data_IF_717772813363
#
_entry.id   IF_717772813363
#
_cell.length_a   1.000
_cell.length_b   1.000
_cell.length_c   1.000
_cell.angle_alpha   90.00
_cell.angle_beta   90.00
_cell.angle_gamma   90.00
#
_symmetry.space_group_name_H-M   'P 1'
#
loop_
_entity.id
_entity.type
_entity.pdbx_description
1 polymer ?
#
# COMPACT_ATOMS: atom_id res chain seq x y z
N UNK A 1 20.02 -70.43 9.62
CA UNK A 1 18.27 -69.27 9.29
C UNK A 1 19.25 -68.03 9.98
N UNK A 2 19.88 -67.59 8.98
CA UNK A 2 19.11 -66.06 7.89
C UNK A 2 18.12 -65.07 8.84
N UNK A 3 18.90 -64.11 10.08
CA UNK A 3 18.16 -63.18 9.27
C UNK A 3 19.17 -61.57 9.34
N UNK A 4 18.60 -60.73 8.56
CA UNK A 4 19.44 -59.64 8.13
C UNK A 4 18.98 -58.26 9.17
N UNK A 5 19.92 -57.30 8.96
CA UNK A 5 19.55 -56.38 10.11
C UNK A 5 18.74 -55.53 9.75
N UNK A 6 17.90 -54.54 10.80
CA UNK A 6 17.01 -53.60 10.91
C UNK A 6 18.09 -52.50 10.56
N UNK A 7 17.72 -51.68 9.19
CA UNK A 7 17.85 -50.13 9.21
C UNK A 7 16.66 -49.25 9.98
N UNK A 8 16.88 -48.17 10.57
CA UNK A 8 16.18 -47.07 10.65
C UNK A 8 16.81 -45.73 10.17
N UNK A 9 17.04 -45.67 9.51
CA UNK A 9 18.16 -44.84 9.27
C UNK A 9 16.88 -43.35 9.64
N UNK A 10 17.39 -42.52 10.16
CA UNK A 10 16.89 -41.05 10.13
C UNK A 10 18.91 -40.12 10.16
N UNK A 11 19.18 -40.27 9.07
CA UNK A 11 19.87 -38.82 8.76
C UNK A 11 19.00 -37.31 8.50
N UNK A 12 18.48 -36.63 9.07
CA UNK A 12 18.21 -35.41 8.45
C UNK A 12 19.41 -34.37 9.19
N UNK A 13 20.47 -34.23 8.21
CA UNK A 13 20.99 -33.30 8.76
C UNK A 13 20.21 -31.69 8.57
N UNK A 14 20.26 -30.84 9.18
CA UNK A 14 19.42 -29.96 9.12
C UNK A 14 19.38 -29.55 7.74
N UNK A 15 18.46 -29.66 6.74
CA UNK A 15 18.69 -29.29 5.05
C UNK A 15 19.54 -27.90 5.34
N UNK A 16 20.11 -28.22 4.40
CA UNK A 16 21.20 -26.49 3.81
C UNK A 16 19.94 -25.85 2.96
N UNK A 17 19.99 -24.30 3.65
CA UNK A 17 18.82 -24.01 3.49
C UNK A 17 19.55 -23.54 1.74
N UNK A 18 19.38 -23.70 1.02
CA UNK A 18 19.95 -23.43 -0.53
C UNK A 18 19.46 -22.03 -1.09
N UNK A 19 19.70 -20.64 -0.11
CA UNK A 19 19.14 -19.82 0.15
C UNK A 19 20.37 -18.79 -0.51
N UNK A 20 19.72 -17.80 -1.14
CA UNK A 20 20.75 -16.00 -1.31
C UNK A 20 20.98 -15.74 -0.45
N UNK A 21 22.06 -16.13 0.11
CA UNK A 21 22.90 -15.54 1.22
C UNK A 21 23.58 -13.77 1.01
N UNK A 22 23.60 -12.89 1.47
CA UNK A 22 24.02 -12.39 0.97
C UNK A 22 24.34 -11.16 2.34
N UNK A 23 25.69 -10.73 2.20
CA UNK A 23 26.07 -9.65 3.35
C UNK A 23 25.31 -8.46 3.17
N UNK A 24 24.72 -8.05 4.16
CA UNK A 24 24.28 -7.01 4.07
C UNK A 24 24.97 -5.62 4.79
N UNK A 25 24.99 -4.91 3.91
CA UNK A 25 25.60 -3.37 4.10
C UNK A 25 25.29 -2.84 5.40
N UNK A 26 26.16 -2.35 6.46
CA UNK A 26 25.55 -1.71 7.58
C UNK A 26 24.57 -2.42 8.75
N UNK A 27 24.67 -3.69 8.47
CA UNK A 27 24.12 -4.91 9.18
C UNK A 27 23.71 -4.01 10.65
N UNK A 28 24.78 -4.01 11.61
CA UNK A 28 24.75 -3.14 12.91
C UNK A 28 23.58 -2.36 12.74
N UNK A 29 23.87 -1.24 12.21
CA UNK A 29 22.56 -0.28 12.16
C UNK A 29 21.17 -0.91 11.43
N UNK A 30 20.68 -1.77 10.28
CA UNK A 30 19.68 -2.40 10.51
C UNK A 30 18.75 -3.07 11.39
N UNK A 31 19.70 -3.62 12.62
CA UNK A 31 19.59 -4.72 13.73
C UNK A 31 19.17 -4.00 14.89
N UNK A 32 20.10 -2.38 14.82
CA UNK A 32 19.45 -1.56 15.71
C UNK A 32 18.59 -1.22 15.51
N UNK A 33 17.93 -0.88 14.66
CA UNK A 33 16.62 -0.50 14.12
C UNK A 33 15.73 -1.21 14.34
N UNK A 34 15.54 -2.85 14.08
CA UNK A 34 15.02 -3.69 14.00
C UNK A 34 14.34 -3.82 15.80
N UNK A 35 15.66 -3.43 16.30
CA UNK A 35 14.95 -4.16 17.79
C UNK A 35 14.73 -2.69 18.46
N UNK A 36 14.85 -1.32 17.91
CA UNK A 36 13.67 -0.25 18.10
C UNK A 36 12.84 -0.41 18.19
N UNK A 37 12.27 -1.02 16.84
CA UNK A 37 10.90 -1.26 16.46
C UNK A 37 10.44 -2.22 17.23
N UNK A 38 11.13 -3.36 17.13
CA UNK A 38 10.53 -4.43 18.85
C UNK A 38 10.16 -3.66 19.74
N UNK A 39 10.95 -3.01 20.58
CA UNK A 39 10.68 -2.08 21.47
C UNK A 39 9.41 -1.09 21.18
N UNK A 40 9.19 -0.71 20.17
CA UNK A 40 7.90 -0.04 19.79
C UNK A 40 6.55 -0.99 20.09
N UNK A 41 6.52 -2.00 19.13
CA UNK A 41 5.77 -2.97 19.35
C UNK A 41 5.31 -3.70 20.49
N UNK A 42 6.43 -3.76 21.67
CA UNK A 42 6.13 -4.39 22.51
C UNK A 42 5.40 -2.91 23.66
N UNK A 43 5.94 -1.99 23.41
CA UNK A 43 5.08 -0.55 23.69
C UNK A 43 3.71 -0.39 23.93
N UNK A 44 3.32 -1.14 22.24
CA UNK A 44 2.25 -0.66 21.91
C UNK A 44 1.30 -1.90 22.73
N UNK A 45 1.90 -3.24 22.49
CA UNK A 45 1.08 -4.37 23.82
C UNK A 45 0.96 -3.78 24.95
N UNK A 46 1.71 -3.12 25.76
CA UNK A 46 1.54 -2.55 27.08
C UNK A 46 0.59 -1.18 26.92
N UNK A 47 0.49 -0.53 26.30
CA UNK A 47 -0.42 0.43 25.73
C UNK A 47 -1.59 -0.08 25.62
N UNK A 48 -2.36 -1.54 24.45
CA UNK A 48 -3.20 -2.00 24.94
C UNK A 48 -3.37 -2.42 26.35
N UNK A 49 -2.69 -3.01 26.81
CA UNK A 49 -2.84 -3.92 28.17
C UNK A 49 -3.44 -2.97 29.07
N UNK A 50 -2.53 -2.13 29.13
CA UNK A 50 -2.95 -0.37 29.93
C UNK A 50 -4.77 0.06 29.40
N UNK A 51 -5.18 -0.07 28.31
CA UNK A 51 -6.43 0.39 27.90
C UNK A 51 -6.47 1.78 27.58
N UNK A 52 -5.20 2.38 26.97
CA UNK A 52 -4.69 3.46 26.43
C UNK A 52 -6.09 3.89 25.33
N UNK A 53 -6.27 5.29 25.29
CA UNK A 53 -7.15 5.81 24.03
C UNK A 53 -6.56 5.80 22.73
N UNK A 54 -7.49 4.93 22.21
CA UNK A 54 -7.58 4.35 20.78
C UNK A 54 -6.77 5.06 19.59
N UNK A 55 -6.29 6.46 19.91
CA UNK A 55 -5.79 7.61 18.89
C UNK A 55 -4.12 7.38 19.22
N UNK A 56 -3.96 7.35 20.28
CA UNK A 56 -2.45 7.35 20.99
C UNK A 56 -1.94 6.18 20.37
N UNK A 57 -2.69 4.84 20.76
CA UNK A 57 -2.52 3.15 20.39
C UNK A 57 -2.09 3.37 18.62
N UNK A 58 -2.98 3.66 18.06
CA UNK A 58 -2.49 4.29 16.43
C UNK A 58 -1.84 4.78 16.05
N UNK A 59 -1.40 5.87 16.56
CA UNK A 59 -0.18 6.66 16.40
C UNK A 59 1.02 6.18 16.53
N UNK A 60 1.22 5.01 17.19
CA UNK A 60 2.29 4.33 17.71
C UNK A 60 2.54 2.96 16.90
N UNK A 61 1.24 2.78 16.21
CA UNK A 61 0.81 1.79 15.07
C UNK A 61 1.59 2.47 13.90
N UNK A 62 1.33 3.36 13.50
CA UNK A 62 1.91 4.28 12.68
C UNK A 62 3.54 4.65 12.38
N UNK A 63 3.91 4.98 13.89
CA UNK A 63 5.03 5.12 13.83
C UNK A 63 6.16 3.55 13.90
N UNK A 64 5.57 2.44 14.34
CA UNK A 64 6.28 1.30 13.41
C UNK A 64 5.94 0.82 12.27
N UNK A 65 4.79 1.38 11.18
CA UNK A 65 4.88 1.15 10.43
C UNK A 65 5.78 1.43 8.98
N UNK A 66 6.18 3.40 9.91
CA UNK A 66 7.05 4.25 8.98
C UNK A 66 8.46 3.62 9.67
N UNK A 67 8.72 2.87 10.44
CA UNK A 67 9.93 2.80 10.89
C UNK A 67 10.17 1.54 9.93
N UNK A 68 9.27 0.29 9.72
CA UNK A 68 9.59 -0.63 9.21
C UNK A 68 9.61 -0.05 7.54
N UNK A 69 9.17 0.72 6.98
CA UNK A 69 9.03 0.90 5.31
C UNK A 69 10.42 1.59 5.86
N UNK A 70 11.27 2.34 6.28
CA UNK A 70 12.61 2.54 6.05
C UNK A 70 13.13 1.43 5.96
N UNK A 71 13.54 0.67 6.82
CA UNK A 71 13.96 -0.69 7.04
C UNK A 71 13.84 -1.64 6.11
N UNK A 72 12.89 -1.95 5.18
CA UNK A 72 12.87 -2.67 3.78
C UNK A 72 13.59 -1.32 2.56
N UNK A 73 12.88 -0.04 2.42
CA UNK A 73 13.39 0.76 1.65
C UNK A 73 15.44 0.21 1.83
N UNK A 74 15.75 0.68 2.37
CA UNK A 74 17.14 0.38 2.88
C UNK A 74 17.52 -0.62 2.83
N UNK A 75 16.83 -1.54 3.00
CA UNK A 75 16.96 -3.42 2.23
C UNK A 75 17.04 -3.30 0.70
N UNK A 76 15.97 -2.41 0.34
CA UNK A 76 15.99 -2.73 -1.05
C UNK A 76 17.54 -1.77 -2.00
N UNK A 77 17.48 -0.60 -1.22
CA UNK A 77 18.82 0.07 -1.86
C UNK A 77 20.16 -0.95 -1.84
N UNK A 78 20.09 -1.69 -1.07
CA UNK A 78 21.34 -2.15 -0.74
C UNK A 78 21.71 -3.53 -1.36
N UNK A 79 20.12 -3.76 -1.87
CA UNK A 79 19.91 -5.09 -2.96
C UNK A 79 20.36 -4.39 -4.33
N UNK A 80 19.68 -3.16 -4.64
CA UNK A 80 19.78 -2.41 -5.87
C UNK A 80 21.31 -2.15 -6.28
N UNK A 81 22.16 -1.47 -4.88
CA UNK A 81 23.71 -1.60 -5.31
C UNK A 81 24.25 -2.70 -5.52
N UNK A 82 23.91 -3.83 -4.40
CA UNK A 82 24.68 -5.21 -4.79
C UNK A 82 24.47 -5.87 -6.15
N UNK A 83 23.28 -6.11 -6.15
CA UNK A 83 22.82 -6.57 -7.82
C UNK A 83 22.88 -6.19 -8.92
N UNK A 84 22.45 -4.63 -9.11
CA UNK A 84 22.84 -3.59 -10.28
C UNK A 84 24.25 -4.02 -10.10
N UNK A 85 25.50 -3.46 -9.65
CA UNK A 85 26.85 -3.57 -9.35
C UNK A 85 27.43 -4.96 -10.11
N UNK A 86 26.57 -6.12 -9.93
CA UNK A 86 27.35 -7.18 -10.41
C UNK A 86 26.67 -7.75 -11.50
N UNK A 87 25.24 -7.20 -11.85
CA UNK A 87 25.37 -7.54 -13.23
C UNK A 87 25.52 -6.75 -14.45
N UNK A 88 26.34 -5.72 -13.79
CA UNK A 88 26.93 -4.62 -15.12
C UNK A 88 28.48 -5.46 -15.31
N UNK A 89 28.74 -6.06 -14.28
CA UNK A 89 30.22 -7.26 -14.37
C UNK A 89 29.98 -8.56 -15.29
N UNK A 90 28.59 -9.43 -15.26
CA UNK A 90 28.74 -10.20 -15.49
C UNK A 90 27.90 -10.93 -17.20
N UNK A 91 27.35 -9.27 -17.34
CA UNK A 91 26.73 -8.77 -18.66
C UNK A 91 25.28 -9.46 -18.58
N UNK A 92 24.54 -10.18 -17.17
CA UNK A 92 23.12 -10.42 -17.78
C UNK A 92 22.33 -9.92 -16.64
N UNK A 93 22.00 -8.14 -17.41
CA UNK A 93 20.79 -7.80 -17.33
C UNK A 93 19.57 -8.16 -17.03
N UNK A 94 18.81 -8.80 -17.85
CA UNK A 94 17.54 -9.15 -18.13
C UNK A 94 17.25 -10.11 -16.96
N UNK A 95 17.91 -10.96 -16.63
CA UNK A 95 17.30 -12.01 -15.54
C UNK A 95 17.18 -11.14 -13.93
N UNK A 96 18.23 -10.66 -13.68
CA UNK A 96 18.26 -9.26 -12.13
C UNK A 96 17.04 -8.82 -12.39
N UNK A 97 16.52 -8.19 -13.36
CA UNK A 97 15.38 -7.35 -13.57
C UNK A 97 14.21 -7.89 -13.34
N UNK A 98 13.89 -9.14 -13.42
CA UNK A 98 12.92 -10.08 -13.39
C UNK A 98 13.25 -10.27 -11.91
N UNK A 99 13.73 -10.48 -11.27
CA UNK A 99 14.24 -10.97 -9.28
C UNK A 99 13.36 -9.45 -8.44
N UNK A 100 13.78 -8.49 -9.61
CA UNK A 100 13.65 -7.06 -9.10
C UNK A 100 12.25 -6.86 -8.51
N UNK A 101 11.22 -6.93 -9.75
CA UNK A 101 10.01 -7.10 -10.19
C UNK A 101 8.82 -8.20 -9.66
N UNK A 102 9.54 -9.36 -8.72
CA UNK A 102 8.99 -10.24 -7.96
C UNK A 102 9.00 -9.74 -6.30
N UNK A 103 10.32 -8.92 -5.59
CA UNK A 103 10.03 -8.45 -4.91
C UNK A 103 9.03 -7.41 -4.38
N UNK A 104 8.94 -6.27 -5.26
CA UNK A 104 8.00 -5.55 -4.98
C UNK A 104 6.26 -6.10 -5.79
N UNK A 105 6.52 -6.89 -6.03
CA UNK A 105 4.90 -7.29 -6.67
C UNK A 105 4.40 -8.62 -5.45
N UNK A 106 5.54 -8.80 -4.92
CA UNK A 106 4.66 -9.75 -3.65
C UNK A 106 3.87 -9.00 -2.37
N UNK A 107 4.41 -7.59 -1.84
CA UNK A 107 3.77 -6.49 -1.08
C UNK A 107 2.33 -6.27 -2.03
N UNK A 108 2.47 -5.97 -3.22
CA UNK A 108 1.40 -5.37 -4.01
C UNK A 108 0.67 -6.70 -4.34
N UNK A 109 0.98 -7.92 -4.35
CA UNK A 109 0.21 -8.86 -4.66
C UNK A 109 -1.01 -9.38 -3.57
N UNK A 110 -0.43 -9.37 -2.24
CA UNK A 110 -1.35 -9.30 -1.35
C UNK A 110 -2.65 -8.75 -1.35
N UNK A 111 -2.31 -7.09 -1.36
CA UNK A 111 -3.92 -6.55 -1.51
C UNK A 111 -4.29 -6.53 -2.96
N UNK A 112 -3.69 -6.61 -4.18
CA UNK A 112 -4.42 -7.33 -5.44
C UNK A 112 -5.41 -8.48 -5.30
N UNK A 113 -4.93 -9.52 -4.20
CA UNK A 113 -5.42 -10.52 -4.41
C UNK A 113 -6.81 -10.49 -3.30
N UNK A 114 -6.55 -10.10 -2.73
CA UNK A 114 -7.61 -9.33 -1.41
C UNK A 114 -8.50 -8.39 -2.58
N UNK A 115 -8.31 -7.61 -3.35
CA UNK A 115 -9.26 -6.85 -4.49
C UNK A 115 -9.74 -7.53 -5.21
N UNK A 116 -8.99 -8.74 -5.98
CA UNK A 116 -9.72 -9.49 -7.08
C UNK A 116 -10.88 -10.69 -6.74
N UNK A 117 -10.38 -11.03 -4.99
CA UNK A 117 -11.63 -11.75 -4.58
C UNK A 117 -13.03 -11.12 -4.47
N UNK A 118 -12.95 -9.32 -3.87
CA UNK A 118 -14.14 -8.57 -4.18
C UNK A 118 -14.67 -7.69 -5.44
N UNK A 119 -14.11 -8.11 -6.86
CA UNK A 119 -14.25 -7.95 -7.96
C UNK A 119 -15.16 -8.71 -8.23
N UNK A 120 -15.65 -9.74 -8.17
CA UNK A 120 -16.73 -10.31 -8.97
C UNK A 120 -17.88 -10.28 -8.11
N UNK A 121 -18.02 -9.36 -7.30
CA UNK A 121 -19.24 -8.93 -6.78
C UNK A 121 -19.37 -7.32 -7.74
N UNK A 122 -19.79 -7.57 -8.53
CA UNK A 122 -20.79 -6.84 -9.91
C UNK A 122 -21.58 -5.69 -8.34
N UNK A 123 -21.26 -5.04 -8.03
CA UNK A 123 -22.23 -3.36 -7.84
C UNK A 123 -21.77 -2.56 -7.67
N UNK A 124 -20.82 -1.79 -8.02
CA UNK A 124 -20.40 -0.46 -6.93
C UNK A 124 -21.50 0.54 -6.72
N UNK A 125 -21.85 0.25 -5.02
CA UNK A 125 -21.68 1.67 -4.79
C UNK A 125 -20.29 2.61 -4.78
N UNK A 126 -21.09 4.20 -5.23
CA UNK A 126 -19.82 4.83 -5.54
C UNK A 126 -19.34 5.40 -3.79
N UNK A 127 -17.85 5.30 -3.83
CA UNK A 127 -17.29 5.49 -2.28
C UNK A 127 -17.54 6.72 -2.26
N UNK A 128 -17.78 7.34 -1.30
CA UNK A 128 -17.53 8.87 -0.96
C UNK A 128 -15.86 9.05 -1.44
N UNK A 129 -15.51 10.51 -1.90
CA UNK A 129 -14.25 11.03 -2.40
C UNK A 129 -13.27 11.05 -0.91
N UNK A 130 -12.29 10.09 -0.96
CA UNK A 130 -11.17 10.24 0.11
C UNK A 130 -10.90 11.85 -0.03
N UNK A 131 -10.12 12.05 1.47
CA UNK A 131 -8.85 13.65 1.58
C UNK A 131 -8.12 13.47 0.61
N UNK A 132 -7.16 12.47 0.37
CA UNK A 132 -5.99 12.69 -0.40
C UNK A 132 -6.66 12.84 -1.95
N UNK A 133 -7.55 12.06 -2.45
CA UNK A 133 -8.33 12.74 -3.71
C UNK A 133 -9.02 14.16 -4.07
N UNK A 134 -9.13 14.53 -3.15
CA UNK A 134 -9.81 15.93 -2.89
C UNK A 134 -8.91 16.98 -2.90
N UNK A 135 -7.42 16.32 -2.66
CA UNK A 135 -6.18 17.61 -2.25
C UNK A 135 -5.91 17.77 -3.79
N UNK A 136 -5.84 16.73 -4.77
CA UNK A 136 -5.55 16.57 -6.49
C UNK A 136 -6.56 17.07 -7.25
N UNK A 137 -8.16 17.75 -6.94
CA UNK A 137 -8.74 18.14 -7.56
C UNK A 137 -8.35 20.08 -7.97
N UNK A 138 -8.49 20.41 -8.83
CA UNK A 138 -8.12 21.58 -8.72
C UNK A 138 -8.67 22.09 -10.15
N UNK A 139 -9.19 23.35 -10.29
CA UNK A 139 -9.86 24.38 -11.11
C UNK A 139 -9.03 23.95 -12.77
N UNK A 140 -9.89 24.59 -13.41
CA UNK A 140 -9.61 23.74 -15.21
C UNK A 140 -8.98 23.23 -14.90
N UNK A 141 -9.30 21.67 -14.28
CA UNK A 141 -9.42 20.53 -14.84
C UNK A 141 -10.54 19.84 -15.94
N UNK A 142 -10.08 19.22 -17.43
CA UNK A 142 -11.32 18.52 -17.91
C UNK A 142 -12.19 17.20 -17.02
N UNK A 143 -13.38 17.01 -17.25
CA UNK A 143 -14.31 16.65 -16.79
C UNK A 143 -13.62 14.96 -17.04
N UNK A 144 -12.91 14.30 -17.73
CA UNK A 144 -12.36 13.30 -18.32
C UNK A 144 -11.37 13.07 -17.08
N UNK A 145 -10.44 13.75 -16.84
CA UNK A 145 -9.20 14.27 -16.02
C UNK A 145 -10.03 13.85 -14.99
N UNK A 146 -10.98 14.65 -14.23
CA UNK A 146 -11.68 14.90 -12.89
C UNK A 146 -11.99 13.13 -12.48
N UNK A 147 -12.77 12.73 -13.49
CA UNK A 147 -13.27 11.25 -13.56
C UNK A 147 -12.47 10.09 -13.03
N UNK A 148 -11.14 10.46 -13.73
CA UNK A 148 -9.87 9.49 -13.20
C UNK A 148 -9.41 9.56 -12.36
N UNK A 149 -9.55 10.70 -11.62
CA UNK A 149 -8.71 10.79 -10.28
C UNK A 149 -10.13 10.73 -8.94
N UNK A 150 -11.09 10.99 -9.51
CA UNK A 150 -12.00 11.05 -8.23
C UNK A 150 -13.10 9.91 -8.46
N UNK A 151 -13.39 9.38 -9.82
CA UNK A 151 -14.23 8.54 -10.06
C UNK A 151 -15.49 8.51 -10.43
N UNK A 152 -16.28 7.62 -10.16
CA UNK A 152 -17.71 8.56 -10.40
C UNK A 152 -18.69 9.06 -9.43
N UNK A 153 -19.32 9.79 -9.72
CA UNK A 153 -20.30 10.91 -8.86
C UNK A 153 -21.10 9.98 -8.02
N UNK A 154 -21.89 10.29 -7.39
CA UNK A 154 -22.89 9.53 -6.53
C UNK A 154 -24.21 9.69 -7.43
N UNK A 155 -24.17 11.49 -7.70
CA UNK A 155 -25.39 11.99 -8.43
C UNK A 155 -24.61 13.05 -9.18
N UNK A 156 -25.42 13.35 -10.42
CA UNK A 156 -25.47 14.54 -11.41
C UNK A 156 -26.40 15.11 -11.79
N UNK A 157 -25.98 16.34 -11.30
CA UNK A 157 -27.27 17.80 -12.01
C UNK A 157 -26.45 18.02 -12.93
N UNK A 158 -27.34 18.77 -14.20
CA UNK A 158 -27.12 19.10 -15.29
C UNK A 158 -28.16 20.45 -14.93
N UNK A 159 -27.31 21.82 -15.69
CA UNK A 159 -28.05 23.34 -15.72
C UNK A 159 -28.63 22.98 -16.88
N UNK A 160 -30.42 22.95 -17.15
CA UNK A 160 -31.18 22.80 -17.86
C UNK A 160 -31.20 24.15 -18.98
N UNK A 161 -30.31 25.26 -18.36
CA UNK A 161 -30.33 26.39 -18.74
C UNK A 161 -28.81 26.80 -19.74
N UNK A 162 -28.13 26.19 -19.05
CA UNK A 162 -26.73 25.78 -19.67
C UNK A 162 -26.53 24.67 -20.16
N UNK A 163 -26.21 24.96 -21.84
CA UNK A 163 -25.65 23.64 -22.40
C UNK A 163 -24.34 23.51 -21.63
N UNK A 164 -23.90 22.50 -21.30
CA UNK A 164 -22.58 21.95 -20.55
C UNK A 164 -22.04 22.05 -19.14
N UNK A 165 -23.27 22.92 -18.81
CA UNK A 165 -22.73 22.84 -17.26
C UNK A 165 -23.22 21.67 -16.36
N UNK A 166 -22.83 20.94 -15.57
CA UNK A 166 -23.03 20.10 -14.93
C UNK A 166 -22.65 20.28 -13.23
N UNK A 167 -22.90 19.86 -12.21
CA UNK A 167 -22.80 20.06 -10.94
C UNK A 167 -22.70 17.99 -10.56
N UNK A 168 -21.85 17.81 -10.20
CA UNK A 168 -21.33 16.43 -9.89
C UNK A 168 -20.95 16.30 -8.05
N UNK A 169 -21.93 15.34 -7.71
CA UNK A 169 -21.37 14.99 -6.17
C UNK A 169 -21.03 14.08 -5.96
N UNK A 170 -19.95 13.82 -4.36
CA UNK A 170 -19.62 12.73 -3.95
C UNK A 170 -20.28 13.04 -2.51
N UNK A 171 -20.65 11.81 -1.95
CA UNK A 171 -21.40 12.20 -0.83
C UNK A 171 -20.85 11.51 0.46
N UNK A 172 -20.59 12.27 1.27
CA UNK A 172 -20.15 11.54 3.24
C UNK A 172 -20.88 10.51 3.35
N UNK A 173 -20.28 9.53 4.24
CA UNK A 173 -20.85 8.50 4.83
C UNK A 173 -20.61 8.36 6.00
N UNK A 174 -20.77 7.38 7.17
CA UNK A 174 -20.68 7.42 8.31
C UNK A 174 -18.77 7.87 8.98
N UNK A 175 -17.62 7.17 8.18
CA UNK A 175 -16.43 7.44 8.12
C UNK A 175 -16.00 8.40 7.56
N UNK A 176 -16.24 9.25 6.46
CA UNK A 176 -15.90 10.34 5.48
C UNK A 176 -17.03 11.24 5.81
N UNK A 177 -17.61 12.03 7.07
CA UNK A 177 -18.94 12.90 6.84
C UNK A 177 -18.76 14.09 6.35
N UNK A 178 -18.30 14.28 5.04
CA UNK A 178 -17.86 15.37 3.63
C UNK A 178 -18.45 15.08 2.62
N UNK A 179 -18.88 15.70 2.37
CA UNK A 179 -19.53 15.71 0.94
C UNK A 179 -19.18 17.43 -0.21
N UNK A 180 -18.27 16.37 -1.54
CA UNK A 180 -17.96 17.31 -2.12
C UNK A 180 -18.70 17.34 -3.30
N UNK A 181 -18.81 18.78 -3.73
CA UNK A 181 -19.48 19.66 -5.19
C UNK A 181 -18.38 19.87 -6.19
N UNK A 182 -18.18 19.59 -7.24
CA UNK A 182 -17.68 19.80 -7.99
C UNK A 182 -18.14 20.35 -9.15
N UNK A 183 -18.35 21.59 -9.78
CA UNK A 183 -19.12 22.59 -11.03
C UNK A 183 -18.01 22.23 -11.82
N UNK A 184 -18.92 21.94 -13.00
CA UNK A 184 -18.14 22.16 -14.63
C UNK A 184 -19.04 23.10 -15.00
N UNK A 185 -17.93 23.78 -15.97
CA UNK A 185 -18.54 24.73 -16.81
C UNK A 185 -17.94 24.37 -18.40
N UNK A 186 -18.88 23.98 -19.37
CA UNK A 186 -18.19 24.01 -20.48
C UNK A 186 -17.30 22.62 -20.66
N UNK A 187 -17.37 21.81 -19.59
CA UNK A 187 -16.73 20.61 -19.57
C UNK A 187 -15.04 20.71 -18.64
N UNK A 188 -15.63 22.34 -17.90
CA UNK A 188 -13.90 22.28 -17.26
C UNK A 188 -14.44 22.48 -15.84
N UNK A 189 -13.48 22.01 -14.84
CA UNK A 189 -14.07 22.27 -13.69
C UNK A 189 -13.85 24.03 -12.93
N UNK A 190 -14.57 24.64 -13.07
CA UNK A 190 -14.66 25.88 -12.23
C UNK A 190 -14.79 25.80 -10.92
N UNK A 191 -15.54 25.11 -10.19
CA UNK A 191 -15.63 25.74 -8.63
C UNK A 191 -15.54 24.07 -8.04
N UNK A 192 -15.01 23.80 -6.46
CA UNK A 192 -14.50 22.48 -6.01
C UNK A 192 -15.01 23.03 -4.54
N UNK A 193 -16.28 22.28 -4.12
CA UNK A 193 -16.16 22.83 -2.31
C UNK A 193 -16.38 21.16 -1.98
N UNK A 194 -16.51 21.26 -0.58
CA UNK A 194 -16.03 20.04 0.70
C UNK A 194 -17.01 20.87 1.98
N UNK A 195 -18.01 20.32 1.83
CA UNK A 195 -19.39 20.62 3.16
C UNK A 195 -19.12 19.21 4.11
N UNK A 196 -19.15 19.73 5.57
CA UNK A 196 -18.98 18.77 6.50
C UNK A 196 -20.32 17.95 6.70
N UNK A 197 -21.01 17.09 6.90
CA UNK A 197 -22.43 16.78 6.76
C UNK A 197 -22.76 16.91 8.31
N UNK A 198 -23.41 17.63 8.84
CA UNK A 198 -23.83 17.66 10.06
C UNK A 198 -24.75 16.46 10.03
#
# INVERSE_FOLDING_TARGET
MSLAPKTDACCHAPAEVAGKSVVQPNKSALLKRLARIEGQVRGISGMVEADRYCVDVLTQVAAVKSALDAVSMQLLENHMKGCVSKALQEGDATGMVTELIEVETSAMKTVLSLLAGLLLSSWSLADPLPFEQFMHLHRDMSEAELLQVAGKPDYVRADPAASGDRQLFWLGDADLPYTTLVILHNGLVSDIRRDKRL
#
